data_IF_240478429266
#
_entry.id   IF_240478429266
#
_cell.length_a   1.000
_cell.length_b   1.000
_cell.length_c   1.000
_cell.angle_alpha   90.00
_cell.angle_beta   90.00
_cell.angle_gamma   90.00
#
_symmetry.space_group_name_H-M   'P 1'
#
loop_
_entity.id
_entity.type
_entity.pdbx_description
1 polymer ?
#
# COMPACT_ATOMS: atom_id res chain seq x y z
N UNK A 1 3.50 -12.81 -0.56
CA UNK A 1 2.33 -12.48 0.06
C UNK A 1 2.33 -11.20 1.21
N UNK A 2 2.83 -11.55 2.00
CA UNK A 2 3.35 -10.44 3.49
C UNK A 2 3.67 -9.36 2.67
N UNK A 3 5.15 -9.77 1.99
CA UNK A 3 5.31 -8.43 1.31
C UNK A 3 4.21 -7.87 0.47
N UNK A 4 3.31 -8.06 0.11
CA UNK A 4 2.62 -7.57 -0.71
C UNK A 4 1.70 -6.63 0.62
N UNK A 5 1.48 -7.18 1.04
CA UNK A 5 0.44 -6.61 2.25
C UNK A 5 1.63 -5.42 2.70
N UNK A 6 2.89 -5.63 2.91
CA UNK A 6 3.89 -4.45 3.55
C UNK A 6 3.97 -3.02 2.75
N UNK A 7 4.02 -3.69 1.24
CA UNK A 7 3.93 -2.53 -0.18
C UNK A 7 2.61 -1.97 -0.55
N UNK A 8 1.36 -2.29 0.42
CA UNK A 8 0.58 -1.41 0.30
C UNK A 8 0.19 -0.43 1.50
N UNK A 9 0.58 -1.17 2.70
CA UNK A 9 1.12 -0.21 3.38
C UNK A 9 2.30 1.33 3.39
N UNK A 10 3.07 0.51 2.68
CA UNK A 10 4.54 1.74 2.48
C UNK A 10 3.73 2.69 1.15
N UNK A 11 3.35 2.07 0.27
CA UNK A 11 2.26 2.98 -0.79
C UNK A 11 1.55 4.32 0.03
N UNK A 12 0.48 3.76 0.98
CA UNK A 12 -0.24 4.02 1.71
C UNK A 12 -0.13 5.35 2.62
N UNK A 13 1.03 4.83 2.93
CA UNK A 13 1.82 5.75 3.95
C UNK A 13 2.44 6.72 3.12
N UNK A 14 2.98 6.60 2.23
CA UNK A 14 3.81 7.71 0.82
C UNK A 14 2.63 8.55 0.27
N UNK A 15 1.57 8.36 0.29
CA UNK A 15 0.21 8.64 -0.15
C UNK A 15 -0.14 10.11 0.72
N UNK A 16 -0.07 9.61 1.62
CA UNK A 16 -0.35 10.09 3.24
C UNK A 16 0.36 11.40 3.60
N UNK A 17 1.37 11.08 3.08
CA UNK A 17 2.32 11.89 4.29
C UNK A 17 3.83 12.14 2.86
N UNK A 18 3.74 13.15 1.93
CA UNK A 18 4.38 13.38 0.43
C UNK A 18 5.95 13.53 1.06
N UNK A 19 6.20 13.97 2.13
CA UNK A 19 7.47 15.17 2.50
C UNK A 19 8.16 14.14 3.49
N UNK A 20 7.19 12.95 3.88
CA UNK A 20 8.22 11.93 4.89
C UNK A 20 10.07 10.89 3.28
N UNK A 21 10.83 11.56 3.59
CA UNK A 21 11.66 10.60 3.39
C UNK A 21 12.00 9.15 3.62
N UNK A 22 11.70 9.11 4.84
CA UNK A 22 11.74 7.79 5.54
C UNK A 22 10.77 7.20 6.07
N UNK A 23 9.94 6.40 5.41
CA UNK A 23 8.84 5.90 6.03
C UNK A 23 8.90 5.05 7.14
N UNK A 24 8.17 4.53 8.06
CA UNK A 24 7.83 3.48 9.14
C UNK A 24 7.94 2.33 8.27
N UNK A 25 7.57 2.01 7.02
CA UNK A 25 7.69 0.79 6.50
C UNK A 25 9.15 0.50 6.23
N UNK A 26 9.83 1.43 6.11
CA UNK A 26 11.53 1.37 5.60
C UNK A 26 12.07 0.80 6.64
N UNK A 27 11.52 1.34 8.03
CA UNK A 27 12.34 0.66 9.44
C UNK A 27 12.10 -0.59 9.73
N UNK A 28 10.95 -1.07 9.34
CA UNK A 28 9.90 -2.40 9.54
C UNK A 28 10.79 -3.17 8.52
N UNK A 29 11.19 -2.89 7.60
CA UNK A 29 10.95 -4.14 6.15
C UNK A 29 12.16 -5.24 6.49
N UNK A 30 13.15 -4.71 7.12
CA UNK A 30 13.69 -6.38 7.78
C UNK A 30 13.21 -6.75 8.51
N UNK A 31 12.53 -6.45 9.70
CA UNK A 31 12.02 -7.20 10.67
C UNK A 31 10.77 -8.05 10.17
N UNK A 32 9.81 -7.13 9.24
CA UNK A 32 8.70 -7.98 8.70
C UNK A 32 9.06 -9.09 8.04
N UNK A 33 10.56 -9.26 7.10
CA UNK A 33 10.41 -9.89 6.31
C UNK A 33 10.76 -11.37 7.12
N UNK A 34 11.76 -11.33 7.93
CA UNK A 34 12.28 -12.37 9.39
C UNK A 34 10.55 -12.79 10.43
N UNK A 35 9.72 -12.14 10.80
CA UNK A 35 8.78 -12.19 11.76
C UNK A 35 7.64 -11.23 11.32
N UNK A 36 6.64 -12.00 10.26
CA UNK A 36 5.62 -11.15 9.70
C UNK A 36 4.47 -10.66 10.46
N UNK A 37 3.99 -12.20 11.26
CA UNK A 37 2.94 -12.07 12.17
C UNK A 37 3.20 -10.81 13.66
N UNK A 38 4.38 -10.91 14.10
CA UNK A 38 4.61 -9.47 15.09
C UNK A 38 4.55 -7.96 13.94
N UNK A 39 5.53 -8.03 12.88
CA UNK A 39 5.41 -6.58 12.46
C UNK A 39 4.46 -6.04 11.70
N UNK A 40 3.47 -7.16 11.30
CA UNK A 40 2.40 -6.36 10.28
C UNK A 40 1.19 -6.13 11.40
N UNK A 41 1.09 -6.75 12.68
CA UNK A 41 0.28 -6.22 13.60
C UNK A 41 0.24 -4.75 14.18
N UNK A 42 2.07 -4.25 14.08
CA UNK A 42 2.38 -3.59 14.56
C UNK A 42 2.10 -2.41 13.58
N UNK A 43 2.55 -2.49 12.47
CA UNK A 43 2.18 -1.92 11.22
C UNK A 43 0.78 -1.31 10.84
N UNK A 44 -0.40 -2.22 11.47
CA UNK A 44 -1.63 -2.26 11.22
C UNK A 44 -2.25 -1.29 12.07
N UNK A 45 -1.31 -0.83 13.26
CA UNK A 45 -2.19 0.20 14.31
C UNK A 45 -0.68 1.09 13.93
N UNK A 46 0.07 1.31 13.69
CA UNK A 46 1.19 2.66 13.02
C UNK A 46 0.58 3.08 11.75
N UNK A 47 -0.96 2.07 10.81
CA UNK A 47 -1.06 3.39 9.70
C UNK A 47 -2.61 3.46 9.62
N UNK A 48 -2.97 3.40 11.33
CA UNK A 48 -4.38 4.24 11.25
C UNK A 48 -4.57 5.78 11.01
N UNK A 49 -3.10 6.88 11.62
CA UNK A 49 -3.40 8.39 11.64
C UNK A 49 -3.21 8.41 9.62
N UNK A 50 -2.41 7.60 9.03
CA UNK A 50 -1.87 7.60 7.80
C UNK A 50 -3.44 7.30 6.94
N UNK A 51 -4.29 6.51 7.05
CA UNK A 51 -5.46 6.20 6.63
C UNK A 51 -6.39 7.21 6.88
N UNK A 52 -6.62 8.22 8.06
CA UNK A 52 -7.62 9.50 8.12
C UNK A 52 -6.99 10.56 7.34
N UNK A 53 -5.48 10.26 6.56
CA UNK A 53 -5.59 11.60 5.74
C UNK A 53 -5.96 11.26 4.31
N UNK A 54 -6.35 10.13 4.05
CA UNK A 54 -6.73 9.47 2.83
C UNK A 54 -8.04 9.78 2.70
N UNK A 55 -8.39 10.53 1.66
CA UNK A 55 -10.07 10.57 1.06
C UNK A 55 -10.48 9.68 -0.24
N UNK A 56 -11.76 9.91 -0.23
CA UNK A 56 -12.17 9.26 -1.39
C UNK A 56 -11.62 7.96 -1.73
N UNK A 57 -11.61 8.21 -3.32
CA UNK A 57 -12.00 6.77 -3.97
C UNK A 57 -10.63 6.16 -3.93
N UNK A 58 -9.06 7.11 -3.39
CA UNK A 58 -8.22 6.38 -3.10
C UNK A 58 -7.94 5.42 -1.76
N UNK A 59 -8.39 6.26 -0.63
CA UNK A 59 -8.83 5.23 1.06
C UNK A 59 -9.57 4.15 0.30
N UNK A 60 -10.88 4.04 -0.76
CA UNK A 60 -11.56 2.84 -0.54
C UNK A 60 -10.30 1.82 -1.86
N UNK A 61 -9.71 2.58 -2.81
CA UNK A 61 -8.53 1.64 -3.44
C UNK A 61 -7.47 0.64 -2.82
N UNK A 62 -7.27 1.26 -1.63
CA UNK A 62 -6.10 0.56 -0.54
C UNK A 62 -6.49 -0.27 0.16
N UNK A 63 -8.05 0.31 1.29
CA UNK A 63 -8.62 -0.59 2.09
C UNK A 63 -9.18 -2.11 1.09
N UNK A 64 -9.75 -1.62 -0.16
CA UNK A 64 -9.88 -3.08 -1.04
C UNK A 64 -8.62 -3.91 -0.90
N UNK A 65 -7.51 -3.39 -1.52
CA UNK A 65 -6.48 -4.22 -1.78
C UNK A 65 -5.51 -4.35 -0.70
N UNK A 66 -5.83 -3.86 0.81
CA UNK A 66 -5.47 -4.56 2.29
C UNK A 66 -6.63 -6.07 2.30
N UNK A 67 -7.45 -5.53 2.15
CA UNK A 67 -8.53 -6.34 2.56
C UNK A 67 -7.85 -7.82 1.62
N UNK A 68 -8.10 -8.06 -0.25
CA UNK A 68 -7.78 -8.77 -0.66
C UNK A 68 -6.47 -9.31 -0.08
N UNK A 69 -5.43 -9.21 -0.46
CA UNK A 69 -3.98 -9.18 0.15
C UNK A 69 -4.58 -9.70 1.82
N UNK A 70 -5.20 -9.39 2.57
CA UNK A 70 -4.80 -10.13 3.69
C UNK A 70 -5.84 -11.38 3.88
N UNK A 71 -6.70 -11.45 3.01
CA UNK A 71 -7.59 -12.78 2.87
C UNK A 71 -6.58 -14.01 2.02
N UNK A 72 -5.92 -13.32 0.84
CA UNK A 72 -4.78 -14.12 -0.15
C UNK A 72 -4.06 -14.92 1.12
N UNK A 73 -3.59 -14.25 1.98
CA UNK A 73 -2.54 -14.19 3.06
C UNK A 73 -3.14 -15.90 4.28
N UNK A 74 -3.93 -15.50 4.46
CA UNK A 74 -4.88 -16.65 5.62
C UNK A 74 -4.26 -16.44 6.60
N UNK A 75 -3.35 -17.07 7.27
CA UNK A 75 -2.62 -17.17 8.50
C UNK A 75 -1.20 -16.34 8.21
N UNK A 76 -0.77 -15.97 8.89
CA UNK A 76 0.38 -14.93 9.17
C UNK A 76 1.76 -15.59 9.78
N UNK A 77 2.60 -15.99 8.92
CA UNK A 77 3.60 -16.88 9.57
C UNK A 77 4.24 -16.32 10.63
N UNK A 78 4.62 -16.63 11.69
CA UNK A 78 5.45 -16.00 12.99
C UNK A 78 6.71 -15.77 12.45
N UNK A 79 7.80 -16.74 11.77
CA UNK A 79 8.86 -16.50 11.00
C UNK A 79 9.01 -17.15 9.69
N UNK A 80 10.10 -16.46 8.92
CA UNK A 80 10.00 -16.74 7.66
C UNK A 80 11.50 -17.05 7.23
N UNK A 81 12.16 -18.18 6.89
CA UNK A 81 13.20 -18.90 6.62
C UNK A 81 13.79 -18.26 4.89
N UNK A 82 14.91 -18.41 4.84
CA UNK A 82 15.47 -17.32 3.65
C UNK A 82 14.93 -17.71 2.23
N UNK A 83 14.77 -18.84 1.84
CA UNK A 83 13.71 -19.01 0.96
C UNK A 83 12.53 -18.34 0.98
N UNK A 84 11.57 -17.91 2.03
CA UNK A 84 10.30 -17.12 1.76
C UNK A 84 10.13 -16.00 2.57
N UNK A 85 12.14 -15.50 2.42
CA UNK A 85 12.17 -13.56 2.80
C UNK A 85 12.24 -13.45 1.05
N UNK A 86 13.04 -14.29 0.42
CA UNK A 86 12.83 -14.09 -1.57
C UNK A 86 11.58 -13.58 -1.90
N UNK A 87 10.66 -14.61 -1.44
CA UNK A 87 9.22 -14.29 -2.02
C UNK A 87 8.59 -12.97 -1.23
N UNK A 88 8.87 -12.99 -0.08
CA UNK A 88 8.28 -11.98 0.47
C UNK A 88 9.02 -10.26 -0.22
N UNK A 89 10.31 -10.06 -0.61
CA UNK A 89 11.08 -9.69 -1.36
C UNK A 89 9.97 -8.85 -2.66
N UNK A 90 9.54 -10.43 -3.43
CA UNK A 90 9.46 -10.12 -4.90
C UNK A 90 7.75 -9.75 -5.11
N UNK A 91 7.29 -9.98 -3.63
CA UNK A 91 5.33 -9.92 -3.70
C UNK A 91 6.08 -8.49 -3.03
N UNK A 92 6.72 -8.03 -2.30
CA UNK A 92 6.86 -6.19 -2.51
C UNK A 92 6.92 -5.61 -3.32
N UNK A 93 7.97 -5.55 -4.19
CA UNK A 93 8.19 -5.40 -5.30
C UNK A 93 7.37 -5.31 -6.43
N UNK A 94 6.47 -6.56 -6.71
CA UNK A 94 5.16 -6.88 -7.50
C UNK A 94 3.99 -5.84 -6.73
N UNK A 95 3.62 -5.80 -5.93
CA UNK A 95 2.65 -4.82 -5.26
C UNK A 95 3.43 -3.86 -5.58
N UNK A 96 4.32 -2.91 -5.28
CA UNK A 96 4.68 -1.80 -5.38
C UNK A 96 4.31 -1.50 -6.61
N UNK A 97 5.05 -2.17 -7.85
CA UNK A 97 4.73 -1.68 -9.09
C UNK A 97 2.77 -1.84 -9.69
N UNK A 98 2.04 -2.63 -9.40
CA UNK A 98 0.81 -2.67 -9.23
C UNK A 98 0.03 -1.79 -8.67
N UNK A 99 0.58 -0.97 -7.47
CA UNK A 99 -0.06 -0.02 -7.02
C UNK A 99 0.51 1.16 -7.56
N UNK A 100 1.84 1.70 -7.69
CA UNK A 100 1.79 2.63 -8.63
C UNK A 100 0.82 3.01 -10.39
N UNK A 101 0.64 1.59 -10.76
CA UNK A 101 -0.07 1.63 -12.02
C UNK A 101 -1.37 2.05 -11.68
N UNK A 102 -2.10 1.18 -10.71
CA UNK A 102 -3.44 1.74 -10.23
C UNK A 102 -3.54 3.32 -9.76
N UNK A 103 -2.35 3.78 -9.38
CA UNK A 103 -2.63 5.45 -9.14
C UNK A 103 -2.20 6.23 -10.25
N UNK A 104 -1.62 5.70 -11.10
CA UNK A 104 -1.52 6.48 -12.35
C UNK A 104 -2.50 6.36 -13.02
N UNK A 105 -3.64 5.17 -13.19
CA UNK A 105 -4.98 5.61 -14.00
C UNK A 105 -6.08 6.31 -13.19
N UNK A 106 -5.74 6.22 -11.86
CA UNK A 106 -6.83 6.67 -10.95
C UNK A 106 -6.53 8.10 -10.97
N UNK A 107 -5.12 8.94 -11.18
CA UNK A 107 -5.10 10.40 -11.63
C UNK A 107 -5.11 10.62 -12.82
N UNK A 108 -4.97 9.83 -14.08
CA UNK A 108 -5.48 10.19 -15.11
C UNK A 108 -6.87 10.29 -15.59
N UNK A 109 -7.89 9.25 -15.10
CA UNK A 109 -8.88 9.43 -15.09
C UNK A 109 -9.75 10.56 -14.63
N UNK A 110 -9.12 11.45 -12.87
CA UNK A 110 -9.18 12.26 -12.70
C UNK A 110 -8.82 13.55 -13.32
N UNK A 111 -7.78 13.41 -14.17
CA UNK A 111 -7.47 14.74 -15.40
C UNK A 111 -8.50 15.08 -16.05
N UNK A 112 -8.51 13.58 -16.76
CA UNK A 112 -9.98 13.69 -18.01
C UNK A 112 -11.28 14.24 -17.31
N UNK A 113 -11.50 13.69 -16.24
CA UNK A 113 -12.73 14.06 -15.93
C UNK A 113 -12.91 15.86 -15.27
N UNK A 114 -11.89 15.98 -14.82
CA UNK A 114 -11.55 17.64 -14.08
C UNK A 114 -11.47 18.42 -16.10
N UNK A 115 -10.75 18.22 -16.78
CA UNK A 115 -10.94 18.51 -18.11
C UNK A 115 -12.19 18.49 -18.88
N UNK A 116 -12.47 17.46 -19.13
CA UNK A 116 -14.26 17.37 -19.69
C UNK A 116 -15.19 18.13 -18.82
N UNK A 117 -15.62 18.90 -17.41
CA UNK A 117 -15.58 19.98 -16.39
C UNK A 117 -15.66 21.24 -17.08
N UNK A 118 -14.21 21.37 -17.10
CA UNK A 118 -13.34 22.75 -17.23
C UNK A 118 -14.53 22.98 -18.87
N UNK A 119 -14.45 22.37 -19.67
CA UNK A 119 -14.66 22.10 -20.91
C UNK A 119 -16.80 22.16 -21.32
N UNK A 120 -17.11 21.69 -20.52
CA UNK A 120 -18.43 21.94 -20.18
C UNK A 120 -18.95 23.69 -19.26
N UNK A 121 -18.36 23.79 -18.71
CA UNK A 121 -18.48 25.19 -18.17
C UNK A 121 -17.87 26.40 -19.21
N UNK A 122 -17.33 26.14 -19.86
CA UNK A 122 -16.89 27.15 -21.40
C UNK A 122 -17.92 27.55 -22.04
N UNK A 123 -18.84 26.33 -22.22
CA UNK A 123 -19.55 26.77 -23.25
C UNK A 123 -21.15 26.66 -22.66
#
# INVERSE_FOLDING_TARGET
RCGAWVAVYASMQQFAMRDVQAGIVQRYYASACQMPALVLGQLSILSVPHQDKIKGDYLKMYLEMLDKVTCDIGEIPTMLNLEQQAYFALGYRQMTAELNRRLNEMRKVKKEQKAAAETDEEE
#
